data_IF_157805585685
#
_entry.id   IF_157805585685
#
_cell.length_a   1.000
_cell.length_b   1.000
_cell.length_c   1.000
_cell.angle_alpha   90.00
_cell.angle_beta   90.00
_cell.angle_gamma   90.00
#
_symmetry.space_group_name_H-M   'P 1'
#
loop_
_entity.id
_entity.type
_entity.pdbx_description
1 polymer ?
#
# COMPACT_ATOMS: atom_id res chain seq x y z
N UNK A 1 3.74 -10.50 -8.24
CA UNK A 1 2.49 -10.37 -9.22
C UNK A 1 3.00 -9.37 -10.67
N UNK A 2 3.69 -7.92 -10.18
CA UNK A 2 4.21 -7.68 -11.46
C UNK A 2 4.79 -8.30 -12.02
N UNK A 3 6.19 -9.00 -11.81
CA UNK A 3 7.32 -9.56 -12.32
C UNK A 3 6.50 -11.00 -13.22
N UNK A 4 5.85 -11.70 -12.62
CA UNK A 4 4.80 -13.14 -13.09
C UNK A 4 3.92 -12.27 -14.32
N UNK A 5 3.55 -11.05 -14.25
CA UNK A 5 2.69 -10.67 -15.16
C UNK A 5 3.64 -9.95 -16.34
N UNK A 6 4.89 -9.65 -16.74
CA UNK A 6 5.55 -9.02 -16.89
C UNK A 6 6.29 -10.11 -17.83
N UNK A 7 6.24 -11.44 -17.07
CA UNK A 7 7.24 -12.46 -17.50
C UNK A 7 6.23 -13.29 -18.44
N UNK A 8 4.81 -13.00 -18.38
CA UNK A 8 3.48 -13.60 -19.28
C UNK A 8 3.10 -12.50 -20.68
N UNK A 9 3.92 -11.24 -19.98
CA UNK A 9 3.15 -10.45 -21.22
C UNK A 9 4.73 -10.83 -21.80
N UNK A 10 5.94 -10.76 -21.33
CA UNK A 10 6.93 -11.18 -22.66
C UNK A 10 6.80 -12.31 -22.97
N UNK A 11 6.10 -13.39 -23.13
CA UNK A 11 5.94 -14.53 -23.54
C UNK A 11 4.97 -14.52 -24.76
N UNK A 12 4.03 -13.62 -24.22
CA UNK A 12 2.99 -13.32 -25.33
C UNK A 12 3.93 -12.58 -26.69
N UNK A 13 4.66 -11.57 -26.56
CA UNK A 13 4.95 -10.81 -27.64
C UNK A 13 5.89 -11.84 -28.36
N UNK A 14 6.71 -12.90 -27.70
CA UNK A 14 7.57 -13.70 -28.39
C UNK A 14 6.51 -14.64 -29.29
N UNK A 15 5.18 -14.74 -29.67
CA UNK A 15 4.64 -15.64 -30.02
C UNK A 15 3.71 -14.77 -31.44
N UNK A 16 4.27 -13.63 -31.94
CA UNK A 16 4.08 -12.86 -32.95
C UNK A 16 3.59 -13.62 -34.20
N UNK A 17 3.29 -15.08 -34.39
CA UNK A 17 3.10 -15.73 -35.67
C UNK A 17 2.25 -17.17 -35.09
N UNK A 18 0.88 -16.74 -35.17
CA UNK A 18 -0.59 -17.96 -34.75
C UNK A 18 -1.75 -17.28 -34.85
N UNK A 19 -2.44 -18.04 -35.79
CA UNK A 19 -4.23 -17.70 -35.58
C UNK A 19 -4.82 -17.10 -34.15
N UNK A 20 -5.91 -15.77 -34.86
CA UNK A 20 -6.22 -14.85 -33.90
C UNK A 20 -7.13 -15.33 -32.87
N UNK A 21 -7.78 -16.75 -33.33
CA UNK A 21 -8.98 -17.58 -32.61
C UNK A 21 -8.02 -18.38 -31.52
N UNK A 22 -6.52 -18.54 -31.80
CA UNK A 22 -6.45 -19.76 -30.83
C UNK A 22 -5.46 -18.45 -29.48
N UNK A 23 -5.16 -16.91 -30.03
CA UNK A 23 -5.10 -15.84 -28.85
C UNK A 23 -6.06 -15.65 -28.27
N UNK A 24 -7.28 -15.36 -28.28
CA UNK A 24 -7.93 -14.92 -27.59
C UNK A 24 -8.90 -16.07 -25.83
N UNK A 25 -8.27 -17.22 -26.52
CA UNK A 25 -8.69 -18.48 -25.74
C UNK A 25 -7.27 -18.71 -25.04
N UNK A 26 -6.49 -18.09 -25.33
CA UNK A 26 -5.08 -17.88 -24.38
C UNK A 26 -4.99 -16.50 -23.28
N UNK A 27 -5.38 -15.47 -23.78
CA UNK A 27 -6.01 -14.58 -23.32
C UNK A 27 -6.48 -14.46 -22.15
N UNK A 28 -7.91 -15.48 -22.50
CA UNK A 28 -9.31 -15.46 -21.66
C UNK A 28 -8.04 -16.74 -20.23
N UNK A 29 -7.91 -17.83 -20.65
CA UNK A 29 -6.83 -18.28 -19.84
C UNK A 29 -5.77 -17.61 -18.54
N UNK A 30 -4.89 -16.76 -19.58
CA UNK A 30 -4.41 -16.12 -18.50
C UNK A 30 -4.92 -14.93 -17.59
N UNK A 31 -6.24 -14.31 -18.16
CA UNK A 31 -7.01 -13.65 -17.25
C UNK A 31 -7.74 -14.18 -16.18
N UNK A 32 -8.34 -15.67 -16.16
CA UNK A 32 -8.73 -16.31 -15.28
C UNK A 32 -7.60 -16.65 -14.28
N UNK A 33 -6.26 -17.13 -14.96
CA UNK A 33 -5.15 -17.25 -13.66
C UNK A 33 -4.91 -16.28 -12.79
N UNK A 34 -5.03 -14.93 -13.39
CA UNK A 34 -5.08 -13.68 -12.84
C UNK A 34 -5.79 -13.07 -11.54
N UNK A 35 -6.90 -13.41 -11.83
CA UNK A 35 -8.26 -13.43 -11.22
C UNK A 35 -8.01 -14.15 -9.98
N UNK A 36 -7.65 -15.55 -10.29
CA UNK A 36 -7.87 -16.73 -9.54
C UNK A 36 -6.40 -16.38 -8.30
N UNK A 37 -5.17 -15.96 -9.01
CA UNK A 37 -3.81 -16.00 -8.26
C UNK A 37 -4.69 -14.54 -7.08
N UNK A 38 -5.00 -13.31 -8.17
CA UNK A 38 -5.31 -12.55 -7.01
C UNK A 38 -6.43 -12.47 -6.24
N UNK A 39 -7.49 -13.55 -5.97
CA UNK A 39 -8.23 -14.10 -5.17
C UNK A 39 -7.78 -14.49 -4.05
N UNK A 40 -6.67 -15.89 -4.75
CA UNK A 40 -5.78 -15.91 -3.74
C UNK A 40 -5.77 -15.39 -2.59
N UNK A 41 -4.33 -14.32 -3.25
CA UNK A 41 -3.52 -13.77 -2.32
C UNK A 41 -4.10 -12.77 -1.42
N UNK A 42 -5.97 -12.34 -1.27
CA UNK A 42 -6.18 -11.01 -1.14
C UNK A 42 -7.69 -11.85 -0.48
N UNK A 43 -7.76 -12.89 -0.14
CA UNK A 43 -8.76 -13.69 0.82
C UNK A 43 -8.60 -13.30 2.08
N UNK A 44 -7.57 -13.28 2.90
CA UNK A 44 -7.40 -12.49 4.18
C UNK A 44 -8.17 -10.91 4.30
N UNK A 45 -7.90 -10.30 3.08
CA UNK A 45 -8.49 -8.82 2.72
C UNK A 45 -9.67 -8.69 2.89
N UNK A 46 -10.64 -10.21 2.34
CA UNK A 46 -12.18 -10.37 2.23
C UNK A 46 -12.46 -11.01 3.98
N UNK A 47 -12.10 -11.23 4.70
CA UNK A 47 -12.60 -11.62 6.20
C UNK A 47 -12.50 -10.47 7.12
N UNK A 48 -11.45 -9.40 6.47
CA UNK A 48 -11.42 -8.12 7.37
C UNK A 48 -12.19 -6.98 7.02
N UNK A 49 -12.98 -7.29 5.55
CA UNK A 49 -13.32 -6.55 4.69
C UNK A 49 -14.40 -5.05 5.51
N UNK A 50 -15.35 -5.66 6.42
CA UNK A 50 -15.75 -5.02 7.59
C UNK A 50 -15.00 -4.69 8.35
N UNK A 51 -13.90 -4.98 9.12
CA UNK A 51 -12.69 -4.24 9.78
C UNK A 51 -12.44 -2.95 9.12
N UNK A 52 -12.22 -3.01 7.54
CA UNK A 52 -11.45 -2.06 7.16
C UNK A 52 -12.45 -0.86 7.23
N UNK A 53 -13.83 -1.36 7.17
CA UNK A 53 -14.91 -0.18 6.52
C UNK A 53 -14.91 1.01 8.13
N UNK A 54 -14.20 0.49 9.68
CA UNK A 54 -13.88 1.15 10.69
C UNK A 54 -13.04 2.06 10.31
N UNK A 55 -11.95 2.08 9.41
CA UNK A 55 -11.35 3.79 9.29
C UNK A 55 -12.49 4.91 9.03
N UNK A 56 -12.94 4.58 8.27
CA UNK A 56 -13.80 5.62 7.48
C UNK A 56 -15.60 5.82 8.11
N UNK A 57 -15.79 4.93 9.27
CA UNK A 57 -17.20 4.05 9.32
C UNK A 57 -17.26 4.43 10.62
N UNK A 58 -16.63 4.27 11.72
CA UNK A 58 -16.32 4.19 12.93
C UNK A 58 -17.62 4.52 13.58
N UNK A 59 -18.20 5.72 13.27
CA UNK A 59 -19.34 6.32 13.71
C UNK A 59 -20.51 5.90 13.35
N UNK A 60 -20.47 4.64 12.94
CA UNK A 60 -21.77 3.80 12.40
C UNK A 60 -21.71 1.94 12.54
N UNK A 61 -20.36 2.06 12.70
CA UNK A 61 -20.19 0.94 12.51
C UNK A 61 -20.59 -0.05 14.03
N UNK A 62 -21.32 -1.88 13.46
CA UNK A 62 -21.57 -2.47 15.00
C UNK A 62 -20.02 -3.55 15.38
N UNK A 63 -19.92 -3.24 16.50
CA UNK A 63 -19.29 -4.18 16.84
C UNK A 63 -19.00 -5.63 16.65
N UNK A 64 -20.36 -6.26 16.50
CA UNK A 64 -20.55 -7.62 16.05
C UNK A 64 -19.80 -7.46 14.40
N UNK A 65 -19.97 -6.96 14.10
CA UNK A 65 -19.47 -6.61 12.43
C UNK A 65 -17.76 -6.71 12.47
N UNK A 66 -17.33 -6.32 13.42
CA UNK A 66 -16.08 -6.34 13.74
C UNK A 66 -14.82 -7.54 13.42
N UNK A 67 -13.91 -7.93 12.14
CA UNK A 67 -13.62 -9.51 12.63
C UNK A 67 -11.94 -8.81 13.50
N UNK A 68 -11.84 -9.51 14.26
CA UNK A 68 -10.44 -8.88 15.02
C UNK A 68 -9.77 -10.05 15.55
N UNK A 69 -9.91 -11.08 14.56
CA UNK A 69 -8.98 -12.24 14.71
C UNK A 69 -7.41 -12.00 14.40
N UNK A 70 -7.22 -11.03 13.70
CA UNK A 70 -5.76 -11.04 13.38
C UNK A 70 -5.12 -9.75 14.57
N UNK A 71 -6.20 -9.27 15.28
CA UNK A 71 -5.90 -8.23 16.37
C UNK A 71 -5.75 -8.79 17.84
N UNK A 72 -5.00 -9.57 18.15
CA UNK A 72 -5.29 -10.50 19.22
C UNK A 72 -4.69 -9.68 20.62
N UNK A 73 -4.03 -8.83 20.61
CA UNK A 73 -3.03 -7.85 21.17
C UNK A 73 -4.19 -6.53 21.60
N UNK A 74 -5.63 -6.40 21.17
CA UNK A 74 -6.17 -5.46 21.09
C UNK A 74 -7.48 -5.60 22.68
N UNK A 75 -7.35 -5.22 23.53
CA UNK A 75 -8.19 -5.04 24.61
C UNK A 75 -9.34 -4.52 24.07
N UNK A 76 -10.15 -6.01 23.99
CA UNK A 76 -11.73 -6.26 22.69
C UNK A 76 -12.61 -5.58 23.79
N UNK A 77 -12.65 -5.54 25.19
CA UNK A 77 -14.07 -5.00 26.30
C UNK A 77 -13.69 -3.46 26.20
N UNK A 78 -12.27 -3.00 26.11
CA UNK A 78 -12.06 -1.71 25.91
C UNK A 78 -11.98 -0.76 24.84
N UNK A 79 -12.01 -1.91 23.71
CA UNK A 79 -13.18 -1.36 22.55
C UNK A 79 -13.70 -0.92 21.97
N UNK A 80 -14.84 -1.97 22.63
CA UNK A 80 -16.54 -1.82 22.53
C UNK A 80 -16.74 -0.83 23.14
N UNK A 81 -16.66 -0.41 24.68
CA UNK A 81 -17.10 0.25 25.38
C UNK A 81 -16.41 2.03 24.79
N UNK A 82 -15.28 2.19 24.07
CA UNK A 82 -14.93 3.04 23.72
C UNK A 82 -15.38 3.05 22.33
N UNK A 83 -15.84 2.06 21.68
CA UNK A 83 -16.63 2.28 20.38
C UNK A 83 -18.27 2.86 21.15
N UNK A 84 -18.62 2.67 21.72
CA UNK A 84 -20.45 3.39 22.40
C UNK A 84 -19.93 4.56 22.71
N UNK A 85 -19.02 4.83 23.71
CA UNK A 85 -19.13 6.48 24.36
C UNK A 85 -18.70 7.26 22.62
N UNK A 86 -17.60 6.50 21.69
CA UNK A 86 -17.38 7.72 20.47
C UNK A 86 -18.48 7.76 19.52
N UNK A 87 -19.32 6.70 19.35
CA UNK A 87 -21.14 6.96 18.68
C UNK A 87 -22.23 7.23 19.73
N UNK A 88 -21.45 7.40 20.78
CA UNK A 88 -22.59 8.56 21.73
C UNK A 88 -22.43 9.99 21.60
N UNK A 89 -20.95 10.82 20.97
CA UNK A 89 -20.39 11.61 20.72
C UNK A 89 -20.69 12.49 19.47
N UNK A 90 -21.84 13.74 19.21
CA UNK A 90 -22.21 14.09 18.23
C UNK A 90 -21.04 15.09 17.53
N UNK A 91 -19.95 15.48 18.62
CA UNK A 91 -18.53 15.89 17.51
C UNK A 91 -17.78 14.99 16.80
N UNK A 92 -17.66 13.71 17.73
CA UNK A 92 -17.10 12.82 16.51
C UNK A 92 -17.58 11.81 15.13
N UNK A 93 -19.20 11.82 15.52
CA UNK A 93 -19.91 11.86 14.22
C UNK A 93 -19.69 12.69 13.29
N UNK A 94 -19.93 14.16 13.77
CA UNK A 94 -20.07 14.93 12.55
C UNK A 94 -18.76 15.51 12.04
N UNK A 95 -17.60 14.83 13.01
CA UNK A 95 -16.36 14.92 12.26
C UNK A 95 -16.09 13.72 11.22
N UNK A 96 -16.33 13.12 11.55
CA UNK A 96 -16.13 11.73 10.79
C UNK A 96 -17.31 12.00 9.27
N UNK A 97 -18.10 12.59 9.38
CA UNK A 97 -19.39 13.04 8.31
C UNK A 97 -18.54 13.95 7.16
N UNK A 98 -17.78 15.03 8.05
CA UNK A 98 -16.84 16.47 7.12
C UNK A 98 -15.66 15.21 6.68
N UNK A 99 -15.15 14.31 7.09
CA UNK A 99 -13.84 14.12 6.53
C UNK A 99 -14.73 13.52 5.32
N UNK A 100 -15.66 12.29 5.73
CA UNK A 100 -16.50 11.91 4.34
C UNK A 100 -16.32 12.82 2.87
N UNK A 101 -17.09 13.72 2.95
CA UNK A 101 -17.30 14.28 2.40
C UNK A 101 -16.39 14.85 1.78
N UNK A 102 -15.38 15.31 2.21
CA UNK A 102 -14.13 16.41 2.07
C UNK A 102 -13.39 15.30 1.08
N UNK A 103 -13.39 13.12 1.36
CA UNK A 103 -12.84 12.60 0.86
C UNK A 103 -13.58 12.27 -0.64
N UNK A 104 -14.73 13.02 -0.45
CA UNK A 104 -16.03 12.66 -1.99
C UNK A 104 -14.87 14.13 -2.76
N UNK A 105 -15.07 14.83 -2.21
CA UNK A 105 -14.47 15.98 -2.99
C UNK A 105 -13.27 16.05 -3.56
N UNK A 106 -11.94 15.96 -2.41
CA UNK A 106 -10.78 15.78 -3.43
C UNK A 106 -10.82 14.07 -4.39
N UNK A 107 -11.76 13.24 -4.54
CA UNK A 107 -12.01 12.53 -5.70
C UNK A 107 -12.36 13.13 -6.82
N UNK A 108 -13.61 13.32 -6.25
CA UNK A 108 -14.13 14.36 -7.84
C UNK A 108 -13.23 15.38 -7.97
N UNK A 109 -12.25 16.04 -7.77
CA UNK A 109 -11.48 17.02 -8.08
C UNK A 109 -10.15 16.99 -8.82
N UNK A 110 -9.55 15.02 -8.19
CA UNK A 110 -8.28 14.71 -8.76
C UNK A 110 -8.67 13.97 -10.39
N UNK A 111 -9.97 14.03 -10.56
CA UNK A 111 -10.22 13.58 -12.20
C UNK A 111 -10.57 14.66 -12.98
N UNK A 112 -10.49 16.25 -12.39
CA UNK A 112 -10.34 17.42 -12.86
C UNK A 112 -9.15 17.82 -13.18
N UNK A 113 -8.25 18.02 -12.21
CA UNK A 113 -7.24 19.15 -11.69
C UNK A 113 -5.66 17.60 -11.33
N UNK A 114 -4.57 18.19 -12.04
CA UNK A 114 -3.51 17.32 -11.82
C UNK A 114 -2.47 17.65 -10.35
N UNK A 115 -3.39 18.43 -9.59
CA UNK A 115 -3.13 18.78 -8.17
C UNK A 115 -3.24 17.31 -7.55
N UNK A 116 -2.84 16.27 -7.02
CA UNK A 116 -2.76 15.49 -6.24
C UNK A 116 -3.22 15.84 -4.49
N UNK A 117 -4.23 16.47 -4.71
CA UNK A 117 -4.31 16.40 -2.89
C UNK A 117 -4.49 15.26 -2.39
N UNK A 118 -3.43 15.14 -1.42
CA UNK A 118 -3.07 13.60 -0.40
C UNK A 118 -4.15 13.37 0.36
N UNK A 119 -4.98 12.67 -0.04
CA UNK A 119 -6.41 12.21 0.43
C UNK A 119 -5.85 11.71 1.79
N UNK A 120 -4.54 10.39 1.81
CA UNK A 120 -4.09 9.76 3.36
C UNK A 120 -3.98 10.77 3.95
N UNK A 121 -3.63 12.23 3.94
CA UNK A 121 -3.50 13.02 5.02
C UNK A 121 -5.07 13.56 6.00
N UNK A 122 -6.12 13.59 5.37
CA UNK A 122 -7.04 14.02 5.80
C UNK A 122 -7.90 13.02 6.92
N UNK A 123 -7.40 11.88 6.77
CA UNK A 123 -7.69 10.62 7.06
C UNK A 123 -6.98 10.30 8.55
N UNK A 124 -5.52 10.35 8.53
CA UNK A 124 -4.99 10.42 9.77
C UNK A 124 -4.90 11.58 10.59
N UNK A 125 -5.10 12.74 9.93
CA UNK A 125 -5.31 14.08 10.91
C UNK A 125 -6.85 13.96 11.36
N UNK A 126 -7.71 13.13 10.89
CA UNK A 126 -9.26 12.97 11.62
C UNK A 126 -8.68 12.02 12.98
N UNK A 127 -8.20 10.62 12.53
CA UNK A 127 -7.79 10.24 13.91
C UNK A 127 -6.69 10.42 14.81
N UNK A 128 -5.59 11.43 14.31
CA UNK A 128 -4.69 12.04 15.53
C UNK A 128 -5.45 13.29 16.31
N UNK A 129 -6.90 13.89 15.79
CA UNK A 129 -7.45 14.69 16.77
C UNK A 129 -8.23 13.98 17.57
N UNK A 130 -8.24 12.40 17.30
CA UNK A 130 -9.29 12.06 18.99
C UNK A 130 -8.60 11.95 19.80
N UNK A 131 -8.97 12.00 21.10
CA UNK A 131 -8.44 12.18 22.62
C UNK A 131 -7.80 10.58 22.73
N UNK A 132 -6.80 10.51 24.01
CA UNK A 132 -5.99 9.49 24.35
C UNK A 132 -7.33 8.50 25.00
N UNK A 133 -8.04 9.23 25.57
CA UNK A 133 -9.18 8.40 26.29
C UNK A 133 -9.73 7.34 25.11
N UNK A 134 -9.67 7.06 24.03
CA UNK A 134 -10.09 6.46 22.69
C UNK A 134 -9.20 5.62 22.13
N UNK A 135 -7.98 5.07 22.71
CA UNK A 135 -6.77 4.13 22.46
C UNK A 135 -6.61 3.30 21.59
N UNK A 136 -7.86 2.44 22.01
CA UNK A 136 -8.16 0.81 21.27
C UNK A 136 -8.68 1.58 20.57
N UNK A 137 -9.60 2.31 19.86
CA UNK A 137 -10.29 2.23 18.67
C UNK A 137 -8.85 3.32 17.88
N UNK A 138 -7.85 4.43 18.46
CA UNK A 138 -7.11 4.95 17.43
C UNK A 138 -6.00 3.69 17.20
N UNK A 139 -5.32 2.39 18.10
CA UNK A 139 -4.51 1.19 17.99
C UNK A 139 -5.34 0.69 16.75
N UNK A 140 -6.37 0.18 16.49
CA UNK A 140 -7.28 -0.63 15.62
C UNK A 140 -6.89 0.42 14.65
N UNK A 141 -7.28 1.61 14.51
CA UNK A 141 -7.04 2.42 12.93
C UNK A 141 -6.22 2.29 12.37
N UNK A 142 -5.11 2.67 13.17
CA UNK A 142 -3.26 2.78 12.69
C UNK A 142 -2.86 1.51 12.00
N UNK A 143 -3.14 0.26 13.08
CA UNK A 143 -3.25 -0.80 12.77
C UNK A 143 -3.33 -0.74 11.29
N UNK A 144 -4.92 -0.84 11.17
CA UNK A 144 -5.72 -1.21 9.87
C UNK A 144 -4.74 -0.29 8.49
N UNK A 145 -4.62 0.94 8.81
CA UNK A 145 -3.99 2.02 8.06
C UNK A 145 -2.71 1.60 7.95
N UNK A 146 -1.75 1.22 8.45
CA UNK A 146 -0.79 0.37 8.84
C UNK A 146 -0.29 -0.61 7.49
N UNK A 147 -0.88 -1.27 7.45
CA UNK A 147 -1.12 -2.47 6.73
C UNK A 147 -1.33 -2.50 4.80
N UNK A 148 -2.30 -0.94 4.69
CA UNK A 148 -2.34 -0.58 3.39
C UNK A 148 -0.72 0.27 2.81
N UNK A 149 -0.45 0.95 3.93
CA UNK A 149 1.46 1.73 3.83
C UNK A 149 2.41 0.82 3.47
N UNK A 150 2.39 0.00 4.28
CA UNK A 150 3.39 -1.41 4.26
C UNK A 150 2.88 -1.97 3.02
N UNK A 151 1.99 -2.43 2.97
CA UNK A 151 2.11 -3.12 1.48
C UNK A 151 2.41 -2.10 0.55
N UNK A 152 1.98 -0.80 0.42
CA UNK A 152 2.35 -0.21 -1.23
C UNK A 152 3.87 0.01 -0.91
N UNK A 153 4.56 0.05 -0.02
CA UNK A 153 6.23 0.58 0.44
C UNK A 153 6.89 -0.59 -0.04
N UNK A 154 6.30 -1.95 0.17
CA UNK A 154 6.90 -3.08 0.34
C UNK A 154 6.77 -3.41 -1.66
N UNK A 155 5.71 -3.12 -1.84
CA UNK A 155 5.60 -3.22 -3.72
C UNK A 155 6.06 -2.06 -4.13
N UNK A 156 6.29 -0.96 -3.95
CA UNK A 156 7.00 0.38 -4.26
C UNK A 156 8.52 0.01 -4.01
N UNK A 157 9.18 -1.02 -2.72
CA UNK A 157 10.32 -1.15 -2.85
C UNK A 157 11.03 -2.79 -3.60
N UNK A 158 10.13 -3.55 -3.65
CA UNK A 158 10.35 -4.11 -4.68
C UNK A 158 10.42 -4.00 -6.54
N UNK A 159 9.38 -2.88 -7.25
CA UNK A 159 9.72 -2.77 -7.83
C UNK A 159 11.08 -1.77 -8.10
N UNK A 160 11.50 -0.85 -7.57
CA UNK A 160 12.80 -0.40 -7.18
C UNK A 160 13.90 -1.50 -7.54
N UNK A 161 13.58 -2.30 -6.10
CA UNK A 161 14.90 -3.78 -6.50
C UNK A 161 15.10 -3.83 -8.05
N UNK A 162 13.84 -4.37 -8.51
CA UNK A 162 13.47 -5.14 -9.75
C UNK A 162 14.45 -4.27 -10.90
N UNK A 163 14.12 -2.50 -11.26
CA UNK A 163 14.77 -2.18 -11.64
C UNK A 163 16.05 -1.94 -11.11
N UNK A 164 16.94 -1.89 -10.08
CA UNK A 164 18.25 -2.00 -9.66
C UNK A 164 19.07 -3.57 -10.07
N UNK A 165 18.22 -4.57 -10.61
CA UNK A 165 18.09 -5.59 -10.99
C UNK A 165 18.31 -5.63 -12.17
N UNK A 166 17.29 -5.30 -13.21
CA UNK A 166 17.53 -5.33 -14.84
C UNK A 166 18.54 -4.22 -15.50
N UNK A 167 18.71 -5.27 -16.63
CA UNK A 167 19.76 -5.18 -18.42
C UNK A 167 21.04 -4.50 -17.83
N UNK A 168 21.94 -4.50 -16.83
CA UNK A 168 22.86 -3.66 -17.32
C UNK A 168 24.23 -4.61 -15.89
N UNK A 169 23.32 -5.17 -15.07
CA UNK A 169 24.21 -5.73 -13.70
C UNK A 169 24.19 -7.08 -13.07
N UNK A 170 24.09 -8.39 -13.57
CA UNK A 170 23.71 -9.49 -13.81
C UNK A 170 25.03 -10.07 -12.33
N UNK A 171 25.79 -8.89 -11.94
CA UNK A 171 26.59 -9.51 -10.49
C UNK A 171 26.38 -8.22 -8.80
N UNK A 172 25.72 -8.51 -9.21
CA UNK A 172 25.32 -7.62 -7.83
C UNK A 172 25.56 -8.50 -6.70
N UNK A 173 25.95 -8.91 -5.40
CA UNK A 173 25.91 -9.45 -4.17
C UNK A 173 24.81 -8.90 -3.05
N UNK A 174 23.98 -9.40 -2.70
CA UNK A 174 23.14 -8.87 -1.45
C UNK A 174 23.55 -7.96 -0.59
N UNK A 175 25.03 -7.74 -0.46
CA UNK A 175 25.27 -6.62 0.05
C UNK A 175 25.24 -5.16 -0.90
N UNK A 176 25.57 -5.32 -1.64
CA UNK A 176 25.20 -4.37 -2.71
C UNK A 176 24.04 -3.59 -3.28
N UNK A 177 22.89 -4.68 -2.88
CA UNK A 177 22.07 -4.59 -2.84
C UNK A 177 21.49 -3.76 -1.81
N UNK A 178 21.40 -4.07 -0.71
CA UNK A 178 21.67 -3.56 0.27
C UNK A 178 21.65 -2.14 0.75
N UNK A 179 22.81 -1.70 0.18
CA UNK A 179 23.48 -0.47 -0.10
C UNK A 179 23.13 0.57 -1.03
N UNK A 180 22.38 -0.21 -2.16
CA UNK A 180 21.86 1.03 -3.06
C UNK A 180 20.68 0.60 -2.56
N UNK A 181 19.88 0.09 -2.03
CA UNK A 181 18.06 0.16 -1.52
C UNK A 181 18.56 1.40 -0.30
N UNK A 182 19.29 1.23 0.69
CA UNK A 182 19.83 2.08 1.78
C UNK A 182 20.06 4.02 1.15
N UNK A 183 20.89 4.09 0.02
CA UNK A 183 20.76 4.86 -0.50
C UNK A 183 19.95 5.56 -1.42
N UNK A 184 19.14 5.02 -2.05
CA UNK A 184 18.05 5.47 -2.59
C UNK A 184 16.36 5.93 -1.51
N UNK A 185 16.64 5.08 -0.22
CA UNK A 185 15.23 5.61 0.53
C UNK A 185 15.95 6.56 1.85
N UNK A 186 17.28 6.99 2.32
CA UNK A 186 18.17 7.66 2.73
C UNK A 186 18.03 8.80 1.82
N UNK A 187 17.73 10.03 2.62
CA UNK A 187 17.94 11.66 2.04
C UNK A 187 19.69 11.77 2.17
N UNK A 188 20.42 10.67 2.17
CA UNK A 188 21.98 10.89 1.84
C UNK A 188 22.36 11.29 0.58
N UNK A 189 22.78 12.91 0.90
CA UNK A 189 23.61 13.47 0.26
C UNK A 189 25.34 13.25 0.34
N UNK A 190 25.54 12.32 -0.76
CA UNK A 190 27.24 11.81 -0.82
C UNK A 190 27.72 13.46 -1.16
N UNK A 191 28.84 13.83 -0.46
CA UNK A 191 29.76 14.89 -0.77
C UNK A 191 31.06 14.57 -2.12
N UNK A 192 29.81 14.79 -2.76
CA UNK A 192 30.66 14.08 -4.56
C UNK A 192 32.46 14.64 -4.71
N UNK A 193 32.30 16.06 -3.66
CA UNK A 193 33.50 16.67 -3.92
C UNK A 193 34.64 16.00 -3.66
N UNK A 194 34.62 15.32 -2.24
CA UNK A 194 35.51 14.51 -2.20
C UNK A 194 35.46 13.37 -2.20
N UNK A 195 34.37 12.27 -2.02
CA UNK A 195 34.68 11.01 -3.66
C UNK A 195 35.30 11.22 -4.67
N UNK A 196 34.54 12.19 -5.46
CA UNK A 196 35.76 12.62 -6.76
C UNK A 196 37.56 12.54 -6.35
N UNK A 197 37.54 13.57 -5.31
CA UNK A 197 39.38 13.86 -5.01
C UNK A 197 39.73 12.46 -4.68
N UNK A 198 38.90 11.61 -4.11
CA UNK A 198 39.76 9.90 -3.70
C UNK A 198 39.74 8.82 -4.70
N UNK A 199 39.13 9.03 -5.94
CA UNK A 199 38.79 8.03 -7.02
C UNK A 199 40.44 8.11 -7.29
N UNK A 200 41.11 6.99 -7.61
CA UNK A 200 42.35 6.77 -8.10
C UNK A 200 41.89 6.42 -9.78
N UNK A 201 42.42 7.36 -10.52
CA UNK A 201 42.19 7.45 -12.28
C UNK A 201 42.71 5.72 -12.42
N UNK A 202 41.69 4.58 -12.48
CA UNK A 202 42.54 3.47 -13.39
C UNK A 202 43.42 4.16 -14.46
N UNK A 203 44.87 3.33 -14.24
CA UNK A 203 45.00 4.29 -16.03
C UNK A 203 44.54 2.98 -16.77
N UNK A 204 43.95 2.79 -18.04
CA UNK A 204 43.51 2.02 -19.26
C UNK A 204 45.28 1.55 -19.98
N UNK A 205 45.18 0.39 -19.58
CA UNK A 205 46.23 -0.59 -20.30
C UNK A 205 45.92 -0.21 -21.66
#
# INVERSE_FOLDING_TARGET
MFLKLEKNIKDLDAQEKRNEETDIDEFISIIDSLIKEFSAKFSQFKELSETFRFIMYSDVISFDKLNLFQFDWLEIEELEMQLIDFQSSSIWIQKFIETRKKLELIEAESLTSDISKNTSNEILETWNSIPDAFNCLKKLAYAILTIFSSTYACESLFSEINNIKDSLRNRLTDDSNSACILLKVTSYNPDISYLSSNLQQQKSH
#
